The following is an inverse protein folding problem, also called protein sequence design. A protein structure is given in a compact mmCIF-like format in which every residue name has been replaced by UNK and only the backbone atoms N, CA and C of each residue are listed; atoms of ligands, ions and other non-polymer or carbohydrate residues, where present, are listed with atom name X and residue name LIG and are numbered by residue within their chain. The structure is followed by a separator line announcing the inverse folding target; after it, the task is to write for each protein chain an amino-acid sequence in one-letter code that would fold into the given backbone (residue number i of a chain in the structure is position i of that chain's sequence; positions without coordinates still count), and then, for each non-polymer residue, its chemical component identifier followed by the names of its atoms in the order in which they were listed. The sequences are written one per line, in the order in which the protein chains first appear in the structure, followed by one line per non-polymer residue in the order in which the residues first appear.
data_IF_322932622642
#
_entry.id   IF_322932622642
#
_cell.length_a   1.000
_cell.length_b   1.000
_cell.length_c   1.000
_cell.angle_alpha   90.00
_cell.angle_beta   90.00
_cell.angle_gamma   90.00
#
_symmetry.space_group_name_H-M   'P 1'
#
loop_
_entity.id
_entity.type
_entity.pdbx_description
1 polymer ?
#
# COMPACT_ATOMS: atom_id res chain seq x y z
N UNK A 1 4.08 -18.78 -23.87
CA UNK A 1 3.00 -17.26 -23.76
C UNK A 1 3.87 -15.96 -24.29
N UNK A 2 2.98 -15.51 -25.49
CA UNK A 2 3.37 -14.63 -26.14
C UNK A 2 2.41 -13.52 -25.47
N UNK A 3 2.54 -12.32 -25.92
CA UNK A 3 1.44 -10.99 -25.99
C UNK A 3 0.04 -11.22 -26.42
N UNK A 4 -0.10 -11.96 -27.74
CA UNK A 4 -1.35 -12.28 -28.32
C UNK A 4 -2.34 -13.66 -27.60
N UNK A 5 -1.43 -14.33 -26.98
CA UNK A 5 -1.71 -15.63 -26.12
C UNK A 5 -2.38 -14.59 -24.71
N UNK A 6 -1.29 -13.50 -23.88
CA UNK A 6 -1.71 -12.54 -22.92
C UNK A 6 -2.89 -12.27 -23.01
N UNK A 7 -3.20 -11.75 -24.65
CA UNK A 7 -4.06 -10.69 -24.39
C UNK A 7 -5.60 -11.82 -24.90
N UNK A 8 -5.64 -12.58 -25.25
CA UNK A 8 -6.37 -13.89 -25.05
C UNK A 8 -6.63 -14.33 -23.56
N UNK A 9 -6.13 -14.50 -23.05
CA UNK A 9 -6.09 -15.15 -21.79
C UNK A 9 -6.38 -13.87 -20.87
N UNK A 10 -6.27 -12.45 -21.06
CA UNK A 10 -6.99 -11.45 -19.99
C UNK A 10 -8.74 -11.30 -20.62
N UNK A 11 -8.83 -11.31 -21.62
CA UNK A 11 -10.36 -11.47 -22.24
C UNK A 11 -10.98 -12.42 -21.93
N UNK A 12 -9.98 -13.59 -21.61
CA UNK A 12 -10.70 -14.63 -20.88
C UNK A 12 -11.11 -14.77 -19.51
N UNK A 13 -10.58 -14.38 -18.79
CA UNK A 13 -10.41 -14.23 -17.60
C UNK A 13 -11.56 -12.99 -16.95
N UNK A 14 -12.11 -12.35 -18.02
CA UNK A 14 -12.84 -10.99 -18.05
C UNK A 14 -12.12 -9.66 -17.24
N UNK A 15 -11.01 -9.25 -17.55
CA UNK A 15 -10.26 -8.44 -17.20
C UNK A 15 -10.66 -7.27 -17.78
N UNK A 16 -10.95 -5.95 -16.48
CA UNK A 16 -11.94 -5.17 -17.20
C UNK A 16 -10.47 -4.02 -18.47
N UNK A 17 -11.01 -3.29 -19.08
CA UNK A 17 -10.12 -2.45 -20.13
C UNK A 17 -9.29 -1.53 -19.20
N UNK A 18 -10.21 -1.32 -18.23
CA UNK A 18 -9.57 0.05 -17.67
C UNK A 18 -8.53 -0.53 -16.37
N UNK A 19 -8.59 -2.06 -16.64
CA UNK A 19 -7.10 -2.63 -15.48
C UNK A 19 -5.58 -2.53 -16.11
N UNK A 20 -5.63 -3.33 -17.11
CA UNK A 20 -4.23 -3.53 -17.85
C UNK A 20 -4.64 -3.01 -19.09
N UNK A 21 -3.38 -2.26 -19.52
CA UNK A 21 -2.73 -2.15 -20.76
C UNK A 21 -1.90 -2.79 -21.16
N UNK A 22 -2.27 -3.21 -22.12
CA UNK A 22 -0.56 -4.58 -23.13
C UNK A 22 -0.07 -4.07 -24.19
N UNK A 23 0.91 -3.16 -24.44
CA UNK A 23 1.69 -2.58 -25.81
C UNK A 23 1.83 -1.29 -25.62
N UNK A 24 1.14 -0.57 -24.71
CA UNK A 24 0.80 0.82 -25.05
C UNK A 24 0.90 1.22 -23.41
N UNK A 25 1.37 2.53 -22.96
CA UNK A 25 1.00 3.35 -21.97
C UNK A 25 -0.48 3.70 -21.57
N UNK A 26 -1.15 3.50 -21.00
CA UNK A 26 -2.21 4.05 -19.85
C UNK A 26 -2.28 4.87 -18.76
N UNK A 27 -2.89 5.68 -19.01
CA UNK A 27 -2.88 6.50 -17.61
C UNK A 27 -4.02 5.56 -16.40
N UNK A 28 -3.53 5.27 -14.86
CA UNK A 28 -4.36 4.51 -14.09
C UNK A 28 -4.47 3.10 -14.56
N UNK A 29 -3.54 2.38 -15.46
CA UNK A 29 -3.73 1.18 -15.65
C UNK A 29 -1.87 0.43 -15.26
N UNK A 30 -2.42 -0.67 -14.81
CA UNK A 30 -1.00 -1.92 -14.96
C UNK A 30 -0.22 -2.34 -16.56
N UNK A 31 0.27 -1.34 -16.85
CA UNK A 31 0.88 -1.56 -17.90
C UNK A 31 2.30 -2.53 -18.78
N UNK A 32 2.01 -3.79 -19.73
CA UNK A 32 3.07 -3.96 -20.10
C UNK A 32 3.72 -3.59 -21.35
N UNK A 33 4.88 -3.21 -21.39
CA UNK A 33 5.43 -2.36 -22.68
C UNK A 33 6.50 -2.91 -23.05
N UNK A 34 6.95 -2.63 -24.53
CA UNK A 34 8.36 -3.15 -24.68
C UNK A 34 9.10 -1.92 -24.18
N UNK A 35 10.70 -2.53 -23.56
CA UNK A 35 11.33 -1.65 -23.17
C UNK A 35 12.99 -0.63 -24.41
N UNK A 36 13.40 0.14 -24.26
CA UNK A 36 14.60 0.45 -25.22
C UNK A 36 15.61 -0.52 -25.62
N UNK A 37 15.48 -1.69 -25.34
CA UNK A 37 16.82 -2.66 -25.57
C UNK A 37 16.34 -4.23 -25.96
N UNK A 38 15.09 -4.59 -26.45
CA UNK A 38 14.17 -5.57 -26.51
C UNK A 38 14.13 -6.18 -25.03
N UNK A 39 13.61 -5.46 -24.34
CA UNK A 39 13.11 -5.88 -22.98
C UNK A 39 12.02 -5.69 -22.86
N UNK A 40 10.81 -6.44 -21.94
CA UNK A 40 9.84 -6.18 -21.76
C UNK A 40 9.29 -5.55 -20.51
N UNK A 41 8.52 -4.10 -19.83
CA UNK A 41 8.65 -3.96 -18.89
C UNK A 41 6.90 -3.72 -18.49
N UNK A 42 6.87 -3.77 -17.00
CA UNK A 42 5.60 -4.25 -16.42
C UNK A 42 5.88 -3.19 -14.87
N UNK A 43 4.52 -2.59 -14.93
CA UNK A 43 4.46 -1.63 -13.88
C UNK A 43 2.88 -1.13 -13.78
N UNK A 44 2.27 -0.28 -12.76
CA UNK A 44 1.34 0.25 -12.85
C UNK A 44 1.90 1.97 -13.29
N UNK A 45 1.02 2.20 -14.43
CA UNK A 45 1.10 3.55 -14.72
C UNK A 45 0.02 4.90 -14.73
N UNK A 46 0.62 5.45 -13.50
CA UNK A 46 0.02 6.85 -12.79
C UNK A 46 0.80 7.98 -12.97
N UNK A 47 -0.24 9.07 -13.37
CA UNK A 47 0.91 10.52 -13.55
C UNK A 47 1.54 11.08 -14.53
N UNK A 48 1.96 9.80 -15.47
CA UNK A 48 2.97 9.63 -16.73
C UNK A 48 4.14 9.25 -16.31
N UNK A 49 4.08 8.39 -14.85
CA UNK A 49 5.29 7.49 -14.31
C UNK A 49 4.93 6.24 -14.40
N UNK A 50 6.07 5.12 -14.48
CA UNK A 50 5.89 4.01 -14.26
C UNK A 50 6.09 3.64 -12.49
N UNK A 51 5.24 2.80 -11.78
CA UNK A 51 5.33 2.71 -10.40
C UNK A 51 5.35 1.18 -10.55
N UNK A 52 6.46 0.32 -9.58
CA UNK A 52 6.38 -1.37 -9.28
C UNK A 52 6.92 -1.80 -10.37
N UNK A 53 7.69 -1.28 -11.20
CA UNK A 53 8.41 -1.49 -12.24
C UNK A 53 9.17 -2.94 -12.34
N UNK A 54 9.18 -4.15 -13.24
CA UNK A 54 9.38 -4.85 -13.37
C UNK A 54 10.23 -5.14 -14.61
N UNK A 55 11.43 -5.29 -15.00
CA UNK A 55 11.88 -5.87 -16.80
C UNK A 55 12.21 -6.72 -16.77
N UNK A 56 11.85 -7.45 -17.74
CA UNK A 56 12.04 -9.12 -18.16
C UNK A 56 13.04 -8.72 -19.54
N UNK A 57 13.79 -10.13 -19.89
CA UNK A 57 14.81 -9.83 -20.73
C UNK A 57 13.94 -10.87 -21.59
N UNK A 58 12.85 -10.75 -21.86
CA UNK A 58 12.09 -11.94 -22.88
C UNK A 58 10.56 -12.20 -22.39
N UNK A 59 9.89 -11.80 -23.98
CA UNK A 59 8.41 -11.49 -23.64
C UNK A 59 7.67 -12.64 -22.81
N UNK A 60 8.08 -14.04 -22.87
CA UNK A 60 7.33 -15.12 -22.03
C UNK A 60 7.34 -14.73 -20.46
N UNK A 61 8.32 -14.31 -20.01
CA UNK A 61 8.54 -14.09 -18.53
C UNK A 61 7.90 -13.06 -18.44
N UNK A 62 7.78 -11.76 -19.56
CA UNK A 62 7.14 -10.57 -19.17
C UNK A 62 5.73 -10.76 -19.31
N UNK A 63 5.44 -11.90 -19.88
CA UNK A 63 3.74 -11.82 -19.74
C UNK A 63 3.38 -12.69 -18.39
N UNK A 64 4.22 -13.80 -17.77
CA UNK A 64 3.92 -14.33 -17.01
C UNK A 64 4.26 -13.33 -15.72
N UNK A 65 5.06 -12.81 -15.73
CA UNK A 65 5.19 -11.41 -14.31
C UNK A 65 4.07 -10.45 -14.58
N UNK A 66 3.57 -9.87 -15.62
CA UNK A 66 2.87 -9.10 -16.15
C UNK A 66 1.10 -10.12 -15.00
N UNK A 67 1.28 -11.06 -15.72
CA UNK A 67 -0.05 -11.43 -14.89
C UNK A 67 -0.12 -11.51 -13.58
N UNK A 68 1.33 -11.71 -13.06
CA UNK A 68 1.67 -12.06 -11.46
C UNK A 68 0.83 -10.09 -10.58
N UNK A 69 1.74 -9.35 -11.57
CA UNK A 69 1.67 -8.02 -11.05
C UNK A 69 0.06 -7.47 -11.32
N UNK A 70 -0.39 -8.17 -12.24
CA UNK A 70 -2.21 -8.21 -12.27
C UNK A 70 -2.78 -8.67 -11.93
N UNK A 71 -2.11 -10.02 -11.55
CA UNK A 71 -3.01 -11.21 -10.96
C UNK A 71 -3.37 -11.12 -9.43
N UNK A 72 -2.17 -9.82 -8.62
CA UNK A 72 -2.49 -8.95 -7.84
C UNK A 72 -4.19 -8.11 -7.81
N UNK A 73 -4.40 -7.89 -9.15
CA UNK A 73 -5.58 -6.68 -9.61
C UNK A 73 -6.85 -7.51 -10.36
N UNK A 74 -6.53 -9.13 -10.87
CA UNK A 74 -7.46 -9.26 -12.03
C UNK A 74 -8.40 -10.51 -11.55
N UNK A 75 -8.66 -10.84 -10.64
CA UNK A 75 -9.84 -12.00 -10.78
C UNK A 75 -10.71 -11.55 -9.01
N UNK A 76 -9.94 -10.59 -8.15
CA UNK A 76 -10.83 -11.11 -6.85
C UNK A 76 -10.75 -12.43 -6.28
N UNK A 77 -10.49 -13.27 -6.86
CA UNK A 77 -9.64 -14.66 -6.80
C UNK A 77 -8.21 -14.50 -6.01
N UNK A 78 -8.06 -13.92 -4.90
CA UNK A 78 -7.21 -14.50 -3.48
C UNK A 78 -7.47 -16.07 -3.71
N UNK A 79 -6.64 -16.81 -3.56
CA UNK A 79 -6.42 -18.27 -2.95
C UNK A 79 -7.75 -18.49 -1.76
N UNK A 80 -8.41 -17.88 -1.55
CA UNK A 80 -9.35 -18.00 -0.22
C UNK A 80 -10.52 -16.91 -1.26
N UNK A 81 -12.33 -17.51 -1.18
CA UNK A 81 -13.29 -16.67 -1.37
C UNK A 81 -13.57 -15.46 -1.04
N UNK A 82 -14.31 -14.56 -2.09
CA UNK A 82 -14.54 -12.79 -2.16
C UNK A 82 -14.72 -13.02 -1.17
N UNK A 83 -14.24 -12.11 0.21
CA UNK A 83 -14.93 -11.34 1.05
C UNK A 83 -15.83 -10.54 0.32
N UNK A 84 -16.92 -9.72 1.19
CA UNK A 84 -17.50 -8.98 0.48
C UNK A 84 -16.93 -7.77 0.27
N UNK A 85 -15.80 -6.81 -0.35
CA UNK A 85 -15.28 -5.66 -0.07
C UNK A 85 -14.40 -5.30 -1.36
N UNK A 86 -15.34 -4.97 -2.48
CA UNK A 86 -14.39 -3.79 -3.31
C UNK A 86 -15.51 -2.60 -3.33
N UNK A 87 -16.33 -2.48 -2.59
CA UNK A 87 -16.86 -0.89 -1.93
C UNK A 87 -15.78 -0.78 -0.80
N UNK A 88 -14.96 0.03 -0.84
CA UNK A 88 -13.93 0.62 0.17
C UNK A 88 -12.48 0.54 0.11
N UNK A 89 -11.89 0.68 -1.42
CA UNK A 89 -10.55 0.76 -1.62
C UNK A 89 -9.99 2.46 -1.23
N UNK A 90 -11.08 3.38 -0.74
CA UNK A 90 -10.80 4.70 -0.33
C UNK A 90 -11.91 4.33 0.80
N UNK A 91 -11.68 5.19 1.86
CA UNK A 91 -12.64 4.60 3.30
C UNK A 91 -12.00 4.55 4.36
N UNK A 92 -13.13 4.04 4.96
CA UNK A 92 -12.87 3.64 6.73
C UNK A 92 -13.50 4.69 7.74
N UNK A 93 -13.55 5.16 8.74
CA UNK A 93 -13.27 5.61 9.42
C UNK A 93 -12.48 7.34 9.50
N UNK A 94 -13.41 8.53 9.10
CA UNK A 94 -13.48 9.23 8.48
C UNK A 94 -12.08 9.79 9.60
N UNK A 95 -11.03 11.13 9.42
CA UNK A 95 -10.45 11.75 10.45
C UNK A 95 -11.08 12.42 11.76
N UNK A 96 -12.24 12.85 11.17
CA UNK A 96 -13.26 13.69 12.09
C UNK A 96 -13.86 12.68 13.10
N UNK A 97 -13.79 10.96 13.04
CA UNK A 97 -14.60 10.18 13.62
C UNK A 97 -13.99 10.63 15.39
N UNK A 98 -14.73 10.10 16.01
CA UNK A 98 -14.21 9.83 17.99
C UNK A 98 -13.20 9.36 17.81
N UNK A 99 -13.19 7.71 17.35
CA UNK A 99 -12.31 7.12 17.54
C UNK A 99 -10.85 7.51 17.15
N UNK A 100 -11.34 7.59 15.82
CA UNK A 100 -9.72 8.44 14.95
C UNK A 100 -8.96 9.70 15.84
N UNK A 101 -10.17 10.38 16.19
CA UNK A 101 -9.18 11.68 16.94
C UNK A 101 -9.10 11.52 18.61
N UNK A 102 -9.43 9.86 18.93
CA UNK A 102 -8.37 9.46 20.62
C UNK A 102 -6.97 8.67 19.68
N UNK A 103 -6.88 8.32 18.99
CA UNK A 103 -5.36 8.37 18.27
C UNK A 103 -4.68 9.32 17.89
N UNK A 104 -4.83 10.44 17.20
CA UNK A 104 -4.39 11.29 17.11
C UNK A 104 -3.93 12.22 18.10
N UNK A 105 -2.82 12.82 17.96
CA UNK A 105 -1.70 13.39 19.11
C UNK A 105 -2.31 14.84 19.27
N UNK A 106 -3.30 14.79 19.92
CA UNK A 106 -3.91 15.98 20.36
C UNK A 106 -3.94 17.35 19.56
N UNK A 107 -4.44 17.00 17.93
CA UNK A 107 -4.59 18.00 16.97
C UNK A 107 -3.19 18.24 16.13
N UNK A 108 -1.95 17.79 16.98
CA UNK A 108 -0.77 17.69 16.20
C UNK A 108 -0.60 16.88 14.23
N UNK A 109 -0.69 17.46 13.89
CA UNK A 109 -0.93 16.98 12.41
C UNK A 109 0.41 17.02 11.67
N UNK A 110 1.07 17.36 11.98
CA UNK A 110 2.35 18.02 11.70
C UNK A 110 3.43 17.95 12.59
N UNK A 111 3.57 16.97 13.32
CA UNK A 111 4.48 16.51 13.92
C UNK A 111 5.40 18.14 15.06
N UNK A 112 4.61 19.20 15.39
CA UNK A 112 4.88 20.22 15.69
C UNK A 112 5.43 21.49 14.66
N UNK A 113 5.43 20.63 13.28
CA UNK A 113 5.73 21.64 12.32
C UNK A 113 4.77 22.54 11.53
N UNK A 114 5.11 23.68 11.28
CA UNK A 114 3.73 24.49 10.53
C UNK A 114 3.67 23.59 8.77
N UNK A 115 2.62 23.70 8.70
CA UNK A 115 2.55 22.91 7.20
C UNK A 115 3.35 23.20 6.48
N UNK A 116 3.60 24.46 6.03
CA UNK A 116 3.99 24.85 4.79
C UNK A 116 5.94 24.47 4.79
N UNK A 117 6.30 24.29 6.59
CA UNK A 117 7.60 23.88 6.48
C UNK A 117 7.93 22.35 6.15
N UNK A 118 6.92 21.37 7.04
CA UNK A 118 6.43 19.97 6.74
C UNK A 118 6.44 19.66 5.35
N UNK A 119 5.62 20.14 4.52
CA UNK A 119 5.30 20.17 2.78
C UNK A 119 6.97 21.04 1.85
N UNK A 120 7.38 21.53 2.80
CA UNK A 120 9.16 21.75 1.84
C UNK A 120 9.80 20.40 2.08
N UNK A 121 9.69 19.84 3.35
CA UNK A 121 10.66 18.73 3.65
C UNK A 121 10.42 17.41 3.28
N UNK A 122 8.79 17.23 3.44
CA UNK A 122 8.16 15.84 3.35
C UNK A 122 7.61 15.27 1.96
N UNK A 123 7.55 16.80 1.27
CA UNK A 123 6.92 16.76 0.01
C UNK A 123 7.90 16.61 -1.29
N UNK A 124 7.19 16.35 -2.56
CA UNK A 124 8.21 16.39 -3.30
C UNK A 124 8.00 17.58 -4.15
N UNK A 125 9.01 18.33 -4.66
CA UNK A 125 9.12 19.92 -4.59
C UNK A 125 8.31 20.46 -5.25
N UNK A 126 7.67 19.37 -6.43
CA UNK A 126 7.11 19.89 -7.23
C UNK A 126 5.35 19.74 -6.89
N UNK A 127 5.05 19.04 -5.70
CA UNK A 127 3.71 18.90 -5.15
C UNK A 127 3.76 19.80 -3.95
N UNK A 128 4.66 20.54 -3.67
CA UNK A 128 4.34 21.43 -2.11
C UNK A 128 3.44 21.89 -1.75
N UNK A 129 2.40 22.30 -3.24
CA UNK A 129 1.40 23.26 -2.91
C UNK A 129 -0.34 21.83 -3.48
N UNK A 130 -0.42 21.14 -3.44
CA UNK A 130 -1.09 19.84 -3.97
C UNK A 130 -1.58 19.69 -2.59
N UNK A 131 -2.88 19.57 -2.77
CA UNK A 131 -3.17 19.31 -1.40
C UNK A 131 -3.36 17.79 -0.58
N UNK A 132 -3.31 17.19 0.69
CA UNK A 132 -3.04 16.48 1.44
C UNK A 132 -4.08 15.07 0.41
N UNK A 133 -3.56 13.85 0.52
CA UNK A 133 -4.03 12.71 -0.32
C UNK A 133 -3.59 12.83 -2.30
N UNK A 134 -3.35 14.00 -2.16
CA UNK A 134 -2.67 13.88 -3.87
C UNK A 134 -1.44 14.85 -4.20
N UNK A 135 -0.24 14.96 -2.86
CA UNK A 135 0.82 15.21 -3.16
C UNK A 135 1.86 13.87 -2.71
N UNK A 136 2.89 14.06 -3.74
CA UNK A 136 4.23 13.13 -3.69
C UNK A 136 4.58 13.76 -2.27
N UNK A 137 4.36 12.27 -1.94
CA UNK A 137 5.91 12.33 0.08
C UNK A 137 7.07 11.57 -0.59
N UNK A 138 7.86 12.35 0.02
CA UNK A 138 9.53 12.29 0.44
C UNK A 138 9.70 10.79 1.73
N UNK A 139 9.88 9.83 1.40
CA UNK A 139 9.78 8.59 2.34
C UNK A 139 11.05 8.86 2.95
N UNK A 140 11.09 7.89 4.00
CA UNK A 140 12.69 7.29 4.46
C UNK A 140 13.54 6.92 3.54
N UNK A 141 14.30 7.03 3.71
CA UNK A 141 15.58 5.82 2.43
C UNK A 141 15.48 4.67 3.45
N UNK A 142 14.76 3.73 1.98
CA UNK A 142 14.53 2.46 2.08
C UNK A 142 16.56 1.48 2.21
N UNK A 143 17.26 2.09 2.06
CA UNK A 143 18.83 1.60 2.35
C UNK A 143 18.39 1.41 4.32
N UNK A 144 18.11 2.46 4.48
CA UNK A 144 18.53 3.30 5.97
C UNK A 144 17.04 2.51 6.79
N UNK A 145 16.16 2.54 6.43
CA UNK A 145 14.47 2.33 7.06
C UNK A 145 13.76 1.63 5.87
N UNK A 146 14.54 0.21 5.93
CA UNK A 146 13.64 -0.82 4.78
C UNK A 146 12.04 -0.74 5.71
N UNK A 147 11.36 -0.34 4.30
CA UNK A 147 9.52 -0.55 4.64
C UNK A 147 9.57 0.49 6.35
N UNK A 148 10.35 1.22 6.11
CA UNK A 148 9.62 2.36 7.31
C UNK A 148 10.48 1.94 8.82
N UNK A 149 10.94 0.69 9.17
CA UNK A 149 11.32 0.27 10.25
C UNK A 149 13.20 1.16 10.28
N UNK A 150 12.61 1.07 11.75
CA UNK A 150 13.96 2.19 12.20
C UNK A 150 15.40 1.89 11.99
N UNK A 151 15.36 0.34 12.03
CA UNK A 151 17.13 -0.31 11.14
C UNK A 151 16.58 -1.34 10.34
N UNK A 152 17.59 -1.65 9.48
CA UNK A 152 17.56 -2.74 8.43
C UNK A 152 18.04 -3.92 9.18
N UNK A 153 18.38 -3.89 10.27
CA UNK A 153 18.29 -5.35 11.36
C UNK A 153 17.06 -4.82 12.43
N UNK A 154 16.48 -4.02 12.52
CA UNK A 154 15.86 -3.72 13.73
C UNK A 154 14.33 -4.76 13.39
N UNK A 155 13.61 -5.68 12.22
CA UNK A 155 12.92 -6.06 11.86
C UNK A 155 13.13 -8.01 12.49
N UNK A 156 11.87 -8.09 12.87
CA UNK A 156 12.15 -9.66 12.95
C UNK A 156 11.13 -10.45 12.00
N UNK A 157 11.26 -11.49 11.77
CA UNK A 157 10.04 -12.71 10.95
C UNK A 157 9.00 -12.56 12.73
N UNK A 158 7.79 -12.34 12.21
CA UNK A 158 6.67 -12.83 13.33
C UNK A 158 5.49 -13.19 13.24
N UNK A 159 4.51 -13.47 13.60
CA UNK A 159 3.14 -14.69 13.34
C UNK A 159 2.31 -13.06 14.43
N UNK A 160 1.07 -13.07 13.52
CA UNK A 160 0.12 -12.88 14.78
C UNK A 160 -0.87 -13.67 14.45
N UNK A 161 -1.35 -13.84 15.62
CA UNK A 161 -2.28 -14.92 16.28
C UNK A 161 -3.65 -14.94 15.94
N UNK A 162 -4.17 -15.74 15.89
CA UNK A 162 -6.06 -15.67 15.44
C UNK A 162 -6.66 -14.72 16.53
N UNK A 163 -7.42 -13.81 16.36
CA UNK A 163 -8.34 -13.44 17.82
C UNK A 163 -7.25 -12.04 18.09
N UNK A 164 -6.43 -11.50 17.20
CA UNK A 164 -5.59 -10.49 17.47
C UNK A 164 -6.38 -9.16 16.84
N UNK A 165 -6.50 -8.00 17.43
CA UNK A 165 -6.91 -6.93 16.09
C UNK A 165 -6.18 -5.72 16.87
N UNK A 166 -5.71 -5.22 14.83
CA UNK A 166 -5.07 -4.35 14.25
C UNK A 166 -6.02 -3.27 14.31
N UNK A 167 -4.56 -2.49 14.10
CA UNK A 167 -5.51 -1.14 13.07
C UNK A 167 -4.70 -0.81 11.91
N UNK A 168 -5.05 0.43 11.00
CA UNK A 168 -4.34 1.00 9.88
C UNK A 168 -4.66 2.33 10.07
N UNK A 169 -3.73 2.91 9.22
CA UNK A 169 -4.60 4.23 8.61
C UNK A 169 -4.34 3.97 7.13
N UNK A 170 -5.09 4.64 6.30
CA UNK A 170 -4.36 4.32 4.39
C UNK A 170 -5.34 3.76 4.21
N UNK A 171 -5.24 3.37 2.33
CA UNK A 171 -6.29 2.68 2.09
C UNK A 171 -6.28 1.03 2.09
N UNK A 172 -6.91 0.07 2.08
CA UNK A 172 -6.89 -1.38 1.91
C UNK A 172 -5.17 -2.11 1.42
N UNK A 173 -4.97 -1.14 0.40
CA UNK A 173 -3.83 -1.65 -0.40
C UNK A 173 -2.44 -1.60 0.48
N UNK A 174 -2.50 -0.76 1.48
CA UNK A 174 -1.74 -0.70 2.96
C UNK A 174 -0.86 -2.01 2.91
N UNK A 175 0.43 -2.41 3.89
CA UNK A 175 1.08 -3.69 4.22
C UNK A 175 1.65 -3.09 5.52
N UNK A 176 0.98 -2.22 6.41
CA UNK A 176 1.30 -1.58 7.79
C UNK A 176 -0.08 -1.43 8.48
N UNK A 177 0.36 -2.59 9.60
CA UNK A 177 -0.66 -2.52 10.36
C UNK A 177 0.11 -2.27 11.92
N UNK A 178 -0.87 -2.29 12.88
CA UNK A 178 -0.41 -1.54 14.30
C UNK A 178 -1.17 -2.13 15.38
N UNK A 179 -0.71 -2.42 16.51
CA UNK A 179 -1.63 -2.74 17.86
C UNK A 179 -2.39 -1.59 17.84
N UNK A 180 -3.98 -2.03 18.38
CA UNK A 180 -5.10 -0.83 18.67
C UNK A 180 -4.63 -0.16 19.69
N UNK A 181 -4.70 1.70 19.41
CA UNK A 181 -4.81 2.58 20.20
C UNK A 181 -3.25 3.27 20.56
N UNK A 182 -2.44 2.42 18.96
CA UNK A 182 -1.13 3.16 18.80
C UNK A 182 -0.93 4.16 18.35
N UNK A 183 -0.54 5.58 19.16
CA UNK A 183 -0.97 6.96 18.81
C UNK A 183 -0.07 6.84 17.39
N UNK A 184 -0.61 8.17 17.08
CA UNK A 184 -0.65 8.38 15.75
C UNK A 184 0.79 8.80 15.16
N UNK A 185 1.84 9.36 16.35
CA UNK A 185 3.13 9.99 16.28
C UNK A 185 4.18 9.02 16.38
N UNK A 186 3.77 7.79 16.89
CA UNK A 186 4.40 6.44 17.01
C UNK A 186 4.67 5.43 15.85
N UNK A 187 3.07 6.25 14.99
CA UNK A 187 3.48 5.46 13.57
C UNK A 187 4.51 6.23 12.69
N UNK A 188 4.77 7.47 12.74
CA UNK A 188 5.08 7.88 11.94
C UNK A 188 4.90 7.95 10.25
N UNK A 189 3.13 8.55 10.69
CA UNK A 189 2.36 8.32 9.01
C UNK A 189 2.06 10.26 8.76
N UNK A 190 2.31 10.45 7.50
CA UNK A 190 1.60 11.64 7.38
C UNK A 190 0.65 11.94 7.31
N UNK A 191 -0.28 13.05 7.66
CA UNK A 191 -1.32 13.29 7.74
C UNK A 191 -2.91 12.25 6.47
N UNK A 192 -1.65 12.37 5.08
CA UNK A 192 -2.34 11.71 4.20
C UNK A 192 -2.98 10.55 4.21
N UNK A 193 -2.10 9.65 5.47
CA UNK A 193 -2.84 8.43 5.52
C UNK A 193 -3.76 8.13 6.62
N UNK A 194 -3.94 9.32 7.19
CA UNK A 194 -5.40 9.74 8.61
C UNK A 194 -6.38 10.04 7.46
N UNK A 195 -6.11 10.69 6.44
CA UNK A 195 -7.21 11.52 5.72
C UNK A 195 -7.81 10.18 4.70
N UNK A 196 -7.35 9.14 4.37
CA UNK A 196 -7.19 8.29 3.38
C UNK A 196 -8.42 7.33 4.30
N UNK A 197 -8.51 7.20 5.86
CA UNK A 197 -9.33 6.91 6.21
C UNK A 197 -8.69 5.38 7.75
N UNK A 198 -9.31 5.25 8.25
CA UNK A 198 -8.68 4.25 9.54
C UNK A 198 -9.67 2.93 9.58
N UNK A 199 -9.18 1.73 10.27
CA UNK A 199 -10.02 0.15 9.37
C UNK A 199 -9.17 -0.21 11.27
N UNK A 200 -10.06 -0.82 11.49
CA UNK A 200 -9.48 -2.35 12.45
C UNK A 200 -9.82 -3.69 11.69
N UNK A 201 -8.93 -4.66 12.53
CA UNK A 201 -8.80 -5.73 11.37
C UNK A 201 -8.78 -7.00 12.63
N UNK A 202 -9.34 -7.38 11.83
CA UNK A 202 -9.31 -9.25 13.05
C UNK A 202 -8.56 -10.11 12.11
N UNK A 203 -7.53 -10.57 13.43
CA UNK A 203 -6.56 -11.81 12.74
C UNK A 203 -7.87 -12.98 12.79
N UNK A 204 -7.53 -13.90 11.86
CA UNK A 204 -8.77 -14.97 12.11
C UNK A 204 -7.47 -16.60 11.65
N UNK A 205 -7.03 -16.15 11.08
CA UNK A 205 -5.63 -17.41 10.76
C UNK A 205 -4.47 -16.96 11.17
N UNK A 206 -3.23 -17.95 11.24
CA UNK A 206 -2.03 -17.08 11.73
C UNK A 206 -1.10 -16.54 10.59
N UNK A 207 -0.91 -15.32 10.73
CA UNK A 207 -0.70 -14.35 9.88
C UNK A 207 0.91 -14.19 9.92
N UNK A 208 1.16 -14.46 9.04
CA UNK A 208 3.14 -14.15 9.08
C UNK A 208 3.54 -12.40 8.68
N UNK A 209 4.16 -11.65 9.16
CA UNK A 209 4.56 -10.56 9.46
C UNK A 209 5.93 -10.17 9.12
N UNK A 210 6.87 -9.08 8.87
CA UNK A 210 7.76 -8.36 9.83
C UNK A 210 7.07 -7.69 10.88
N UNK A 211 8.08 -7.74 11.81
CA UNK A 211 7.68 -6.83 12.96
C UNK A 211 8.50 -6.09 13.51
N UNK A 212 8.77 -5.17 14.24
CA UNK A 212 9.78 -3.96 14.66
C UNK A 212 9.30 -2.30 14.84
N UNK A 213 10.40 -1.78 15.35
CA UNK A 213 10.26 -0.57 15.49
C UNK A 213 9.98 0.45 14.35
N UNK A 214 9.06 1.60 14.13
CA UNK A 214 9.04 2.16 13.29
C UNK A 214 9.94 3.59 12.97
N UNK A 215 10.61 3.87 11.85
CA UNK A 215 11.52 5.25 12.48
C UNK A 215 11.06 6.21 12.16
N UNK A 216 12.06 7.25 13.12
CA UNK A 216 11.36 8.74 13.25
C UNK A 216 10.87 9.07 11.76
N UNK A 217 9.94 9.76 11.49
CA UNK A 217 10.05 10.39 10.04
C UNK A 217 8.58 11.56 10.45
N UNK A 218 8.59 11.96 8.93
CA UNK A 218 7.02 13.14 8.94
C UNK A 218 7.27 13.84 10.11
N UNK A 219 8.39 14.30 10.99
CA UNK A 219 8.52 15.60 11.63
C UNK A 219 7.69 14.90 13.55
N UNK A 220 7.69 13.26 13.55
CA UNK A 220 7.22 12.47 14.04
C UNK A 220 8.08 11.47 14.72
N UNK A 221 7.85 11.24 16.26
CA UNK A 221 9.15 10.72 16.85
C UNK A 221 9.30 8.81 16.44
N UNK A 222 8.29 8.61 15.89
CA UNK A 222 7.56 7.03 15.40
C UNK A 222 8.35 5.73 16.53
N UNK A 223 9.04 4.97 16.76
CA UNK A 223 9.07 4.13 17.96
C UNK A 223 8.19 2.97 18.11
N UNK A 224 6.51 3.49 17.42
CA UNK A 224 5.80 2.23 17.83
C UNK A 224 6.28 0.68 16.90
N UNK A 225 5.87 -0.01 17.39
CA UNK A 225 5.89 -1.30 16.48
C UNK A 225 5.17 -1.42 15.50
N UNK A 226 5.63 -1.41 14.42
CA UNK A 226 4.63 -2.27 13.42
C UNK A 226 4.59 -3.20 13.12
N UNK A 227 3.82 -3.67 12.17
CA UNK A 227 3.21 -5.09 11.66
C UNK A 227 3.33 -5.29 10.21
N UNK A 228 4.84 -5.67 9.40
CA UNK A 228 4.40 -5.24 8.08
C UNK A 228 4.33 -6.39 7.18
N UNK A 229 2.75 -6.34 6.66
CA UNK A 229 2.50 -7.80 6.31
C UNK A 229 3.35 -7.82 4.45
N UNK A 230 3.47 -9.71 4.88
CA UNK A 230 3.90 -9.91 2.89
C UNK A 230 3.28 -9.78 1.97
N UNK A 231 1.62 -9.04 1.97
CA UNK A 231 0.80 -8.72 1.05
C UNK A 231 -0.03 -7.41 1.32
N UNK A 232 -0.89 -7.25 0.77
CA UNK A 232 -1.67 -5.82 1.11
C UNK A 232 -2.85 -6.47 1.87
N UNK A 233 -2.98 -5.29 2.81
CA UNK A 233 -4.65 -5.83 4.25
C UNK A 233 -5.87 -6.02 2.73
N UNK A 234 -6.09 -5.75 2.07
CA UNK A 234 -6.63 -6.21 1.13
C UNK A 234 -6.44 -7.32 0.92
N UNK A 235 -5.36 -8.10 0.52
CA UNK A 235 -4.96 -9.61 -0.24
C UNK A 235 -4.84 -10.07 0.93
N UNK A 236 -4.93 -10.20 2.45
CA UNK A 236 -5.44 -10.72 3.76
C UNK A 236 -6.68 -11.19 3.65
N UNK A 237 -7.44 -10.40 3.59
CA UNK A 237 -8.65 -10.36 3.98
C UNK A 237 -9.59 -11.34 3.23
N UNK A 238 -9.54 -10.60 1.59
CA UNK A 238 -10.22 -11.81 0.53
C UNK A 238 -9.37 -13.16 0.66
N UNK A 239 -8.54 -13.37 1.66
CA UNK A 239 -7.59 -14.60 1.45
C UNK A 239 -7.91 -14.92 3.19
N UNK A 240 -8.74 -14.54 3.44
CA UNK A 240 -9.39 -14.71 4.89
C UNK A 240 -7.82 -15.13 6.02
N UNK A 241 -7.25 -14.26 5.90
CA UNK A 241 -6.43 -14.65 7.09
C UNK A 241 -6.68 -13.57 8.27
N UNK A 242 -7.25 -12.28 7.82
CA UNK A 242 -7.95 -11.33 8.45
C UNK A 242 -9.23 -10.69 7.97
N UNK A 243 -9.77 -10.32 9.11
CA UNK A 243 -11.56 -9.13 8.44
C UNK A 243 -11.43 -8.13 9.02
N UNK A 244 -12.18 -7.02 7.94
CA UNK A 244 -12.47 -5.84 8.29
C UNK A 244 -13.15 -5.81 10.09
N UNK A 245 -13.25 -5.43 10.44
CA UNK A 245 -14.45 -5.13 11.56
C UNK A 245 -14.89 -3.47 11.71
N UNK A 246 -15.89 -3.44 12.47
CA UNK A 246 -16.01 -2.05 12.62
C UNK A 246 -15.52 -1.13 13.74
N UNK A 247 -15.20 0.10 13.45
CA UNK A 247 -14.26 1.26 13.96
C UNK A 247 -15.35 1.58 15.31
#
# INVERSE_FOLDING_TARGET
MNIDELTMILRGLGVPDSVASVGRLRDDHYCLVPGPDGSFEAFWYERGGPHDLCVYDNEAAACFGFLGLIGGALDGSQPLGPGRGTAGSVGGASISSPAVQSILDDGDLFGGMREAQWAREFVVSEDVGASAGRRLLRWPDPTLHPDGFATATGRTPTRLDPGRIMDSFGTTFTRLLYDIGTPFGARSLPIDYAESGYRRWKVLTPTPVWSGPVAPWFARPGGGNQYFTVMPVVDLVGSGFIEEIAV
#
